data_IF_700263835092
#
_entry.id   IF_700263835092
#
_cell.length_a   1.000
_cell.length_b   1.000
_cell.length_c   1.000
_cell.angle_alpha   90.00
_cell.angle_beta   90.00
_cell.angle_gamma   90.00
#
_symmetry.space_group_name_H-M   'P 1'
#
loop_
_entity.id
_entity.type
_entity.pdbx_description
1 polymer ?
#
# COMPACT_ATOMS: atom_id res chain seq x y z
N UNK A 1 47.32 9.05 -45.21
CA UNK A 1 46.40 8.74 -45.39
C UNK A 1 45.77 7.41 -46.09
N UNK A 2 44.32 7.19 -45.96
CA UNK A 2 44.04 5.62 -45.26
C UNK A 2 43.47 4.80 -46.33
N UNK A 3 43.18 3.64 -45.44
CA UNK A 3 42.14 2.33 -45.42
C UNK A 3 42.45 1.01 -45.88
N UNK A 4 42.17 0.26 -45.01
CA UNK A 4 40.64 -0.18 -44.57
C UNK A 4 40.75 -1.28 -43.60
N UNK A 5 40.21 -1.25 -42.69
CA UNK A 5 39.60 -2.39 -41.54
C UNK A 5 38.38 -3.34 -42.35
N UNK A 6 38.71 -4.69 -41.79
CA UNK A 6 37.81 -5.75 -42.23
C UNK A 6 37.90 -6.35 -41.16
N UNK A 7 37.16 -6.78 -40.16
CA UNK A 7 36.52 -7.06 -38.92
C UNK A 7 36.00 -8.65 -39.58
N UNK A 8 36.61 -9.53 -39.49
CA UNK A 8 36.55 -10.73 -39.22
C UNK A 8 36.12 -11.13 -38.10
N UNK A 9 34.38 -11.33 -37.60
CA UNK A 9 33.75 -11.38 -36.71
C UNK A 9 34.20 -13.46 -36.40
N UNK A 10 35.41 -13.43 -34.74
CA UNK A 10 35.20 -14.48 -34.76
C UNK A 10 33.99 -14.86 -33.44
N UNK A 11 33.24 -15.92 -33.95
CA UNK A 11 32.05 -16.14 -32.62
C UNK A 11 33.05 -17.18 -31.94
N UNK A 12 32.60 -17.28 -30.13
CA UNK A 12 34.07 -17.75 -29.08
C UNK A 12 32.51 -18.82 -28.84
N UNK A 13 32.77 -19.95 -28.57
CA UNK A 13 31.95 -21.09 -27.99
C UNK A 13 31.48 -20.47 -26.41
N UNK A 14 30.33 -21.19 -25.76
CA UNK A 14 30.09 -20.70 -25.05
C UNK A 14 30.39 -21.89 -23.97
N UNK A 15 31.46 -21.89 -23.33
CA UNK A 15 31.95 -22.35 -22.45
C UNK A 15 32.15 -22.04 -20.98
N UNK A 16 32.24 -21.94 -19.95
CA UNK A 16 32.90 -22.10 -18.75
C UNK A 16 32.13 -20.76 -17.67
N UNK A 17 31.39 -20.86 -17.12
CA UNK A 17 31.22 -19.48 -15.76
C UNK A 17 32.01 -19.15 -15.19
N UNK A 18 33.32 -18.15 -15.74
CA UNK A 18 34.02 -17.13 -14.87
C UNK A 18 34.34 -15.93 -15.39
N UNK A 19 34.34 -14.83 -15.11
CA UNK A 19 34.58 -13.75 -15.18
C UNK A 19 33.46 -12.22 -16.35
N UNK A 20 33.18 -11.60 -15.22
CA UNK A 20 32.49 -10.95 -16.02
C UNK A 20 33.03 -9.54 -15.84
N UNK A 21 33.10 -9.04 -17.36
CA UNK A 21 34.31 -8.07 -17.77
C UNK A 21 32.78 -6.76 -17.73
N UNK A 22 33.19 -6.24 -16.54
CA UNK A 22 32.14 -5.07 -16.67
C UNK A 22 32.83 -3.69 -17.54
N UNK A 23 32.47 -3.49 -18.57
CA UNK A 23 32.44 -2.21 -19.40
C UNK A 23 31.31 -2.19 -20.36
N UNK A 24 30.94 -0.64 -20.10
CA UNK A 24 30.02 0.53 -20.81
C UNK A 24 28.07 0.19 -20.68
N UNK A 25 27.60 1.20 -20.26
CA UNK A 25 26.19 1.47 -19.36
C UNK A 25 25.51 1.63 -21.21
N UNK A 26 24.08 0.95 -21.05
CA UNK A 26 22.96 1.58 -21.51
C UNK A 26 21.72 0.98 -21.67
N UNK A 27 21.31 -0.18 -21.37
CA UNK A 27 20.44 -0.60 -21.58
C UNK A 27 19.69 -1.65 -20.11
N UNK A 28 19.06 -1.34 -19.00
CA UNK A 28 18.79 -2.01 -18.35
C UNK A 28 17.98 -3.45 -18.79
N UNK A 29 18.86 -4.48 -18.64
CA UNK A 29 18.46 -5.85 -19.32
C UNK A 29 16.80 -6.10 -18.45
N UNK A 30 16.16 -7.13 -19.21
CA UNK A 30 15.07 -7.85 -18.17
C UNK A 30 15.41 -9.39 -18.73
N UNK A 31 14.76 -9.74 -17.74
CA UNK A 31 15.50 -11.43 -17.07
C UNK A 31 13.76 -12.01 -17.69
N UNK A 32 13.61 -13.16 -17.94
CA UNK A 32 12.58 -14.35 -17.79
C UNK A 32 12.85 -14.88 -16.35
N UNK A 33 11.43 -15.44 -16.17
CA UNK A 33 11.47 -15.79 -14.86
C UNK A 33 12.32 -17.19 -13.91
N UNK A 34 12.91 -17.70 -15.44
CA UNK A 34 14.03 -18.91 -14.69
C UNK A 34 15.49 -17.88 -14.98
N UNK A 35 15.97 -16.98 -15.37
CA UNK A 35 16.95 -15.96 -15.14
C UNK A 35 17.04 -15.54 -14.21
N UNK A 36 15.96 -14.81 -13.29
CA UNK A 36 15.84 -14.34 -11.78
C UNK A 36 16.45 -15.23 -10.78
N UNK A 37 16.81 -14.49 -9.49
CA UNK A 37 17.40 -15.33 -8.56
C UNK A 37 16.30 -15.49 -7.84
N UNK A 38 16.11 -16.63 -6.67
CA UNK A 38 15.00 -17.20 -5.95
C UNK A 38 14.05 -16.33 -5.50
N UNK A 39 14.82 -15.62 -4.90
CA UNK A 39 14.06 -14.76 -3.66
C UNK A 39 13.26 -13.61 -4.43
N UNK A 40 13.60 -13.24 -6.15
CA UNK A 40 12.47 -12.57 -6.75
C UNK A 40 11.48 -14.01 -7.51
N UNK A 41 11.03 -14.89 -7.42
CA UNK A 41 10.43 -15.88 -7.78
C UNK A 41 9.33 -15.86 -7.40
N UNK A 42 8.35 -15.48 -6.80
CA UNK A 42 7.06 -15.08 -6.34
C UNK A 42 6.22 -15.79 -7.21
N UNK A 43 5.80 -15.05 -8.41
CA UNK A 43 4.69 -15.79 -9.17
C UNK A 43 4.68 -15.98 -10.32
N UNK A 44 4.60 -17.53 -10.54
CA UNK A 44 5.15 -18.24 -11.99
C UNK A 44 4.29 -17.62 -13.35
N UNK A 45 3.46 -17.27 -12.84
CA UNK A 45 2.27 -16.66 -14.41
C UNK A 45 2.92 -15.25 -15.03
N UNK A 46 3.75 -14.77 -14.37
CA UNK A 46 4.56 -13.82 -15.10
C UNK A 46 6.27 -14.30 -15.19
N UNK A 47 6.25 -14.64 -16.75
CA UNK A 47 7.23 -14.92 -17.32
C UNK A 47 8.62 -14.37 -17.58
N UNK A 48 8.18 -12.71 -18.17
CA UNK A 48 9.09 -12.32 -18.70
C UNK A 48 9.17 -10.78 -18.21
N UNK A 49 9.68 -9.41 -17.99
CA UNK A 49 10.45 -8.14 -18.06
C UNK A 49 10.33 -8.10 -16.68
N UNK A 50 11.61 -8.98 -15.48
CA UNK A 50 11.54 -8.83 -14.62
C UNK A 50 13.43 -7.65 -14.93
N UNK A 51 13.38 -6.88 -13.54
CA UNK A 51 14.93 -6.23 -13.20
C UNK A 51 15.38 -6.88 -12.44
N UNK A 52 17.20 -7.50 -12.95
CA UNK A 52 17.60 -8.33 -11.89
C UNK A 52 19.12 -7.34 -11.26
N UNK A 53 19.86 -7.85 -10.67
CA UNK A 53 20.99 -7.45 -10.31
C UNK A 53 21.41 -6.03 -10.31
N UNK A 54 20.57 -5.15 -10.23
CA UNK A 54 21.26 -3.56 -10.41
C UNK A 54 21.60 -3.15 -9.25
N UNK A 55 22.46 -2.16 -9.24
CA UNK A 55 23.25 -1.09 -8.01
C UNK A 55 22.02 -0.29 -7.80
N UNK A 56 22.16 0.52 -6.78
CA UNK A 56 21.09 1.31 -6.19
C UNK A 56 20.81 2.66 -7.79
N UNK A 57 22.09 3.07 -7.92
CA UNK A 57 21.77 4.25 -9.32
C UNK A 57 20.69 3.76 -10.41
N UNK A 58 20.77 2.48 -10.51
CA UNK A 58 20.42 1.54 -11.90
C UNK A 58 19.17 1.70 -11.47
N UNK A 59 18.53 1.14 -10.32
CA UNK A 59 17.63 0.78 -9.97
C UNK A 59 16.11 2.03 -10.08
N UNK A 60 17.06 3.14 -9.38
CA UNK A 60 16.54 4.57 -9.31
C UNK A 60 16.23 4.98 -10.92
N UNK A 61 17.04 5.00 -11.74
CA UNK A 61 16.86 4.93 -13.17
C UNK A 61 15.95 4.12 -13.81
N UNK A 62 15.79 2.46 -13.47
CA UNK A 62 14.95 1.55 -13.90
C UNK A 62 13.17 2.06 -13.79
N UNK A 63 12.79 3.11 -13.13
CA UNK A 63 11.61 3.81 -13.33
C UNK A 63 11.44 4.28 -14.54
N UNK A 64 12.07 4.46 -15.37
CA UNK A 64 11.36 4.68 -16.85
C UNK A 64 11.66 3.84 -17.86
N UNK A 65 11.95 2.17 -17.29
CA UNK A 65 12.13 1.46 -18.45
C UNK A 65 10.68 0.51 -17.62
N UNK A 66 9.76 0.31 -19.00
CA UNK A 66 8.97 -0.82 -19.04
C UNK A 66 9.73 -2.16 -18.64
N UNK A 67 8.77 -2.67 -17.43
CA UNK A 67 9.11 -4.20 -16.71
C UNK A 67 8.11 -4.30 -16.12
N UNK A 68 7.71 -5.30 -15.65
CA UNK A 68 6.69 -6.08 -14.34
C UNK A 68 6.16 -5.62 -13.56
N UNK A 69 7.20 -4.91 -12.93
CA UNK A 69 7.63 -3.56 -11.75
C UNK A 69 6.92 -2.12 -12.10
N UNK A 70 6.80 -1.62 -13.13
CA UNK A 70 6.21 -0.71 -13.71
C UNK A 70 5.07 0.07 -13.35
N UNK A 71 3.91 -0.77 -13.33
CA UNK A 71 2.76 -0.14 -12.90
C UNK A 71 2.80 -0.35 -11.43
N UNK A 72 3.06 -1.23 -10.73
CA UNK A 72 3.24 -1.50 -8.65
C UNK A 72 3.99 0.41 -8.52
N UNK A 73 4.89 0.44 -9.39
CA UNK A 73 5.79 1.66 -8.87
C UNK A 73 4.93 2.84 -9.28
N UNK A 74 4.22 2.85 -9.93
CA UNK A 74 3.72 4.38 -10.54
C UNK A 74 2.32 4.37 -10.35
N UNK A 75 1.46 2.84 -9.80
CA UNK A 75 0.27 3.63 -8.99
C UNK A 75 0.49 3.94 -7.33
N UNK A 76 1.42 3.38 -7.31
CA UNK A 76 1.65 4.02 -5.85
C UNK A 76 2.39 5.10 -5.64
N UNK A 77 3.48 5.83 -6.76
CA UNK A 77 3.93 6.89 -6.61
C UNK A 77 3.05 7.93 -7.66
N UNK A 78 1.77 7.58 -8.47
CA UNK A 78 0.99 8.69 -8.13
C UNK A 78 -0.26 8.62 -7.14
N UNK A 79 -0.33 7.18 -6.27
CA UNK A 79 -1.23 7.46 -5.06
C UNK A 79 -0.51 8.46 -4.23
N UNK A 80 1.22 8.66 -3.91
CA UNK A 80 1.60 9.24 -2.92
C UNK A 80 1.36 10.80 -3.25
N UNK A 81 1.41 11.04 -4.79
CA UNK A 81 1.10 12.60 -5.41
C UNK A 81 -0.12 12.57 -5.06
N UNK A 82 -1.44 12.20 -5.05
CA UNK A 82 -2.67 12.34 -5.18
C UNK A 82 -2.83 12.62 -3.53
N UNK A 83 -2.37 11.88 -2.60
CA UNK A 83 -2.40 12.01 -1.42
C UNK A 83 -1.82 13.08 -0.49
N UNK A 84 -0.62 13.92 -1.47
CA UNK A 84 -0.09 15.10 -1.19
C UNK A 84 -0.77 15.85 -1.39
N UNK A 85 -1.31 16.11 -2.78
CA UNK A 85 -2.24 16.87 -3.25
C UNK A 85 -3.38 17.46 -2.64
N UNK A 86 -3.81 16.15 -2.26
CA UNK A 86 -5.26 16.18 -1.35
C UNK A 86 -4.94 17.10 0.08
N UNK A 87 -3.52 16.68 0.52
CA UNK A 87 -3.41 17.16 2.27
C UNK A 87 -3.07 18.49 1.85
N UNK A 88 -2.55 19.25 0.72
CA UNK A 88 -2.37 20.81 0.95
C UNK A 88 -3.54 21.53 0.39
N UNK A 89 -4.60 20.42 -0.30
CA UNK A 89 -6.06 21.36 -0.88
C UNK A 89 -6.85 21.23 1.03
N UNK A 90 -6.60 20.11 1.70
CA UNK A 90 -7.26 20.30 2.94
C UNK A 90 -6.64 21.29 3.59
N UNK A 91 -5.45 21.15 4.15
CA UNK A 91 -5.35 22.39 4.90
C UNK A 91 -5.12 23.68 4.38
N UNK A 92 -5.38 24.16 3.13
CA UNK A 92 -5.62 25.66 2.54
C UNK A 92 -7.00 25.96 2.29
N UNK A 93 -7.84 24.81 1.76
CA UNK A 93 -9.62 24.73 1.97
C UNK A 93 -10.39 24.47 2.14
N UNK A 94 -10.72 23.09 2.60
CA UNK A 94 -11.60 22.18 2.51
C UNK A 94 -11.19 22.77 4.16
N UNK A 95 -10.40 22.59 5.26
CA UNK A 95 -10.39 22.84 6.37
C UNK A 95 -10.92 24.25 6.92
N UNK A 96 -10.22 25.03 6.70
CA UNK A 96 -10.70 26.23 6.62
C UNK A 96 -11.87 27.13 6.27
N UNK A 97 -12.50 26.39 5.18
CA UNK A 97 -14.16 26.19 5.05
C UNK A 97 -14.96 26.11 5.79
N UNK A 98 -14.39 24.98 6.31
CA UNK A 98 -15.15 23.68 7.39
C UNK A 98 -15.20 24.57 8.70
N UNK A 99 -14.70 25.50 9.15
CA UNK A 99 -14.08 25.49 10.19
C UNK A 99 -14.10 24.85 11.36
N UNK A 100 -12.72 24.07 10.59
CA UNK A 100 -12.39 22.96 11.54
C UNK A 100 -11.38 23.51 12.77
N UNK A 101 -11.62 22.95 13.60
CA UNK A 101 -10.64 22.77 14.99
C UNK A 101 -9.40 22.66 15.02
N UNK A 102 -8.44 22.52 15.86
CA UNK A 102 -7.11 22.29 15.78
C UNK A 102 -7.19 20.32 15.68
N UNK A 103 -8.09 20.09 16.25
CA UNK A 103 -7.97 18.18 16.43
C UNK A 103 -7.70 17.79 14.90
N UNK A 104 -9.15 18.51 14.25
CA UNK A 104 -9.52 18.25 12.67
C UNK A 104 -8.33 18.14 11.84
N UNK A 105 -7.28 19.41 11.92
CA UNK A 105 -6.13 19.51 11.29
C UNK A 105 -4.86 18.25 11.87
N UNK A 106 -5.11 18.21 13.11
CA UNK A 106 -4.34 17.14 13.55
C UNK A 106 -4.40 15.77 12.90
N UNK A 107 -5.85 15.27 12.80
CA UNK A 107 -6.63 13.66 12.74
C UNK A 107 -6.21 13.84 10.99
N UNK A 108 -6.36 14.79 10.39
CA UNK A 108 -6.09 14.84 8.57
C UNK A 108 -4.81 14.68 8.21
N UNK A 109 -3.79 15.39 8.90
CA UNK A 109 -2.74 15.53 9.04
C UNK A 109 -1.99 14.26 9.29
N UNK A 110 -2.63 13.26 10.02
CA UNK A 110 -1.86 11.98 10.46
C UNK A 110 -2.51 10.85 9.64
N UNK A 111 -3.72 11.13 9.20
CA UNK A 111 -4.23 10.11 8.34
C UNK A 111 -3.79 10.10 6.77
N UNK A 112 -3.70 11.48 6.11
CA UNK A 112 -2.80 11.44 4.70
C UNK A 112 -1.54 11.65 4.76
N UNK A 113 -0.71 11.50 6.08
CA UNK A 113 0.67 11.06 6.52
C UNK A 113 0.99 9.55 6.25
N UNK A 114 0.43 9.16 7.08
CA UNK A 114 -0.35 7.07 7.21
C UNK A 114 0.00 6.68 5.67
N UNK A 115 -1.13 7.70 4.71
CA UNK A 115 -1.24 6.77 3.30
C UNK A 115 -0.10 7.27 2.62
N UNK A 116 0.72 8.61 2.56
CA UNK A 116 1.96 8.83 2.08
C UNK A 116 3.14 7.92 2.11
N UNK A 117 3.51 7.47 3.96
CA UNK A 117 4.11 6.67 3.91
C UNK A 117 4.17 5.15 3.34
N UNK A 118 3.08 4.95 3.26
CA UNK A 118 2.39 3.48 2.91
C UNK A 118 3.01 3.64 1.39
N UNK A 119 2.34 4.33 0.64
CA UNK A 119 2.73 4.29 -0.73
C UNK A 119 4.11 4.64 -1.15
N UNK A 120 5.06 5.24 -0.27
CA UNK A 120 6.35 5.87 -0.41
C UNK A 120 7.35 4.31 -0.13
N UNK A 121 6.52 3.52 0.89
CA UNK A 121 7.26 2.41 1.46
C UNK A 121 7.46 1.37 0.19
N UNK A 122 6.16 1.24 -0.36
CA UNK A 122 5.79 0.05 -1.41
C UNK A 122 6.93 0.51 -2.91
N UNK A 123 6.42 1.89 -2.71
CA UNK A 123 7.40 2.62 -4.10
C UNK A 123 8.71 2.24 -3.91
N UNK A 124 9.33 2.39 -3.04
CA UNK A 124 10.59 1.96 -2.38
C UNK A 124 10.90 0.26 -2.47
N UNK A 125 9.94 -0.54 -1.99
CA UNK A 125 10.34 -1.63 -2.32
C UNK A 125 10.39 -2.12 -3.34
N UNK A 126 9.19 -1.86 -4.56
CA UNK A 126 8.86 -2.46 -6.19
C UNK A 126 10.07 -1.68 -6.73
N UNK A 127 11.07 -0.50 -6.28
CA UNK A 127 11.87 0.18 -7.07
C UNK A 127 13.46 -0.86 -7.00
N UNK A 128 13.54 -1.17 -5.55
CA UNK A 128 14.79 -1.87 -5.32
C UNK A 128 14.68 -3.26 -5.07
N UNK A 129 13.67 -3.98 -5.54
CA UNK A 129 13.24 -5.31 -5.45
C UNK A 129 14.50 -6.22 -6.10
N UNK A 130 15.00 -5.14 -7.33
CA UNK A 130 15.52 -5.81 -8.40
C UNK A 130 17.35 -5.99 -8.13
N UNK A 131 17.79 -4.78 -6.69
CA UNK A 131 18.81 -4.68 -6.57
C UNK A 131 19.58 -5.92 -6.36
N UNK A 132 21.05 -5.55 -6.46
CA UNK A 132 22.12 -6.88 -6.47
C UNK A 132 22.28 -7.28 -5.24
N UNK A 133 22.11 -6.91 -3.83
CA UNK A 133 21.90 -7.72 -3.29
C UNK A 133 20.94 -7.71 -2.30
N UNK A 134 20.21 -9.13 -2.06
CA UNK A 134 19.37 -9.42 -1.13
C UNK A 134 19.04 -9.14 -0.31
N UNK A 135 19.85 -9.02 0.74
CA UNK A 135 19.81 -7.55 2.17
C UNK A 135 19.00 -6.53 1.72
N UNK A 136 19.31 -5.97 0.69
CA UNK A 136 19.11 -4.54 0.51
C UNK A 136 17.82 -5.11 0.03
N UNK A 137 16.99 -5.79 -1.09
CA UNK A 137 15.86 -6.13 -1.77
C UNK A 137 14.85 -6.45 -0.23
N UNK A 138 15.50 -7.58 0.91
CA UNK A 138 14.82 -7.48 2.14
C UNK A 138 14.36 -6.56 3.02
N UNK A 139 15.11 -6.00 3.00
CA UNK A 139 14.88 -4.48 3.99
C UNK A 139 13.94 -3.67 3.46
N UNK A 140 13.98 -3.60 2.08
CA UNK A 140 12.72 -2.90 1.65
C UNK A 140 11.52 -3.23 1.73
N UNK A 141 11.37 -4.71 1.15
CA UNK A 141 10.08 -5.85 1.95
C UNK A 141 10.34 -5.35 3.04
N UNK A 142 10.67 -5.15 4.00
CA UNK A 142 10.15 -5.26 5.67
C UNK A 142 9.48 -3.64 5.51
N UNK A 143 10.09 -3.01 4.84
CA UNK A 143 9.21 -1.68 5.00
C UNK A 143 8.07 -1.62 4.19
N UNK A 144 7.55 -2.03 3.05
CA UNK A 144 6.69 -2.06 1.89
C UNK A 144 5.56 -3.03 3.78
N UNK A 145 5.86 -4.08 4.14
CA UNK A 145 4.83 -4.69 4.96
C UNK A 145 4.68 -3.73 6.31
N UNK A 146 5.80 -3.26 6.52
CA UNK A 146 5.28 -2.25 7.65
C UNK A 146 4.78 -0.61 7.37
N UNK A 147 5.06 -0.46 5.88
CA UNK A 147 3.89 0.44 4.82
C UNK A 147 2.76 0.18 4.91
N UNK A 148 2.51 -0.59 5.51
CA UNK A 148 0.91 -1.33 5.03
C UNK A 148 0.12 -1.39 6.32
N UNK A 149 0.88 -1.59 7.63
CA UNK A 149 0.66 -1.52 9.01
C UNK A 149 0.34 -0.05 9.05
N UNK A 150 1.24 0.97 8.45
CA UNK A 150 0.93 2.54 8.68
C UNK A 150 0.06 2.77 8.18
N UNK A 151 -0.43 2.18 6.80
CA UNK A 151 -1.79 2.47 6.13
C UNK A 151 -3.29 2.15 7.15
N UNK A 152 -3.08 1.59 7.97
CA UNK A 152 -4.65 0.71 8.53
C UNK A 152 -4.29 1.54 9.44
N UNK A 153 -3.69 2.00 10.08
CA UNK A 153 -3.61 2.94 11.40
C UNK A 153 -4.06 4.47 10.69
N UNK A 154 -3.44 4.76 9.47
CA UNK A 154 -4.32 5.82 8.67
C UNK A 154 -5.61 6.23 8.25
N UNK A 155 -6.37 4.45 8.53
CA UNK A 155 -7.74 4.27 7.98
C UNK A 155 -8.65 4.12 9.50
N UNK A 156 -7.45 3.78 10.49
CA UNK A 156 -8.39 3.80 12.15
C UNK A 156 -8.54 5.30 12.24
N UNK A 157 -7.15 5.59 12.81
CA UNK A 157 -6.79 7.41 13.58
C UNK A 157 -8.64 8.36 13.14
N UNK A 158 -8.66 8.75 12.05
CA UNK A 158 -9.89 9.32 11.44
C UNK A 158 -11.14 8.53 11.63
N UNK A 159 -11.53 7.38 11.38
CA UNK A 159 -12.64 6.39 11.49
C UNK A 159 -12.61 6.63 12.66
N UNK A 160 -12.21 5.69 13.76
CA UNK A 160 -12.19 6.07 14.82
C UNK A 160 -12.96 7.49 15.34
N UNK A 161 -12.00 8.57 15.21
CA UNK A 161 -12.42 9.83 15.85
C UNK A 161 -13.68 10.43 15.59
N UNK A 162 -14.04 10.51 14.33
CA UNK A 162 -15.32 10.55 13.82
C UNK A 162 -16.33 10.24 14.23
N UNK A 163 -16.17 8.94 14.35
CA UNK A 163 -17.28 7.77 14.43
C UNK A 163 -17.82 7.91 15.82
N UNK A 164 -16.99 7.64 17.37
CA UNK A 164 -16.92 8.26 18.60
C UNK A 164 -16.74 9.76 18.34
N UNK A 165 -16.55 10.58 18.13
CA UNK A 165 -16.74 11.80 18.31
C UNK A 165 -17.42 12.44 19.58
N UNK A 166 -18.77 11.74 19.64
CA UNK A 166 -19.59 12.57 20.82
C UNK A 166 -19.21 11.36 22.04
N UNK A 167 -18.28 10.42 21.89
CA UNK A 167 -17.70 9.34 22.88
C UNK A 167 -16.25 8.93 23.40
N UNK A 168 -15.90 10.28 24.33
CA UNK A 168 -14.20 10.62 24.56
C UNK A 168 -14.11 9.13 25.00
N UNK A 169 -14.74 8.33 25.53
CA UNK A 169 -14.25 7.26 26.49
C UNK A 169 -13.72 6.03 25.55
N UNK A 170 -15.37 5.63 24.65
CA UNK A 170 -14.88 4.88 23.65
C UNK A 170 -13.83 5.04 22.53
N UNK A 171 -13.95 6.27 22.17
CA UNK A 171 -12.67 6.79 21.59
C UNK A 171 -11.22 6.22 21.63
N UNK A 172 -11.06 6.77 22.99
CA UNK A 172 -9.87 6.46 23.67
C UNK A 172 -9.57 5.08 23.83
N UNK A 173 -10.41 3.89 24.38
CA UNK A 173 -10.75 2.58 23.79
C UNK A 173 -10.11 2.15 22.78
N UNK A 174 -10.65 2.78 22.02
CA UNK A 174 -10.55 1.57 20.47
C UNK A 174 -9.21 2.28 19.87
N UNK A 175 -8.50 3.28 20.27
CA UNK A 175 -7.19 4.19 19.56
C UNK A 175 -6.30 3.47 20.34
N UNK A 176 -6.51 3.47 21.47
CA UNK A 176 -5.38 2.40 22.25
C UNK A 176 -5.46 1.10 21.81
N UNK A 177 -6.64 0.22 21.50
CA UNK A 177 -6.68 -1.00 20.84
C UNK A 177 -5.85 -0.77 19.72
N UNK A 178 -6.12 -0.23 19.03
CA UNK A 178 -5.79 0.06 17.17
C UNK A 178 -3.91 -0.11 17.82
N UNK A 179 -3.48 1.26 18.56
CA UNK A 179 -2.20 1.32 18.66
C UNK A 179 -1.50 -0.03 19.17
N UNK A 180 -1.91 -0.85 20.20
CA UNK A 180 -1.54 -2.26 20.66
C UNK A 180 -0.90 -3.20 19.44
N UNK A 181 -2.29 -3.48 18.65
CA UNK A 181 -2.01 -3.70 18.02
C UNK A 181 -1.29 -3.91 16.77
N UNK A 182 -1.43 -2.38 16.39
CA UNK A 182 0.13 -2.05 15.24
C UNK A 182 1.65 -2.24 16.11
N UNK A 183 1.32 -2.21 17.18
CA UNK A 183 2.91 -2.66 18.01
C UNK A 183 2.85 -3.73 17.79
N UNK A 184 2.25 -4.54 18.55
CA UNK A 184 2.36 -6.33 18.12
C UNK A 184 2.48 -6.74 16.45
N UNK A 185 1.95 -6.38 15.50
CA UNK A 185 2.30 -6.04 13.82
C UNK A 185 3.84 -5.90 13.42
N UNK A 186 4.23 -4.88 14.54
CA UNK A 186 5.83 -4.41 14.36
C UNK A 186 6.57 -5.39 15.27
N UNK A 187 6.38 -5.95 16.46
CA UNK A 187 6.76 -6.69 16.90
C UNK A 187 7.39 -8.00 16.30
N UNK A 188 6.02 -9.11 15.40
CA UNK A 188 6.37 -9.46 15.10
C UNK A 188 6.98 -9.41 13.65
N UNK A 189 6.97 -8.24 13.45
CA UNK A 189 7.94 -7.86 11.87
C UNK A 189 9.47 -7.95 12.22
N UNK A 190 10.15 -7.88 13.50
CA UNK A 190 11.02 -7.96 14.04
C UNK A 190 11.43 -9.42 13.88
N UNK A 191 10.76 -10.45 13.74
CA UNK A 191 10.81 -11.78 13.92
C UNK A 191 11.78 -12.47 12.47
N UNK A 192 13.21 -12.89 12.63
CA UNK A 192 13.82 -13.01 11.63
C UNK A 192 13.20 -13.91 10.14
N UNK A 193 12.17 -14.88 10.72
CA UNK A 193 11.34 -15.84 9.53
C UNK A 193 10.06 -14.82 9.45
N UNK A 194 9.90 -13.51 10.51
CA UNK A 194 9.20 -12.79 9.16
C UNK A 194 8.86 -12.74 7.98
N UNK A 195 9.42 -12.88 6.98
CA UNK A 195 10.16 -12.29 6.01
C UNK A 195 10.18 -13.50 5.11
N UNK A 196 10.40 -15.25 5.64
CA UNK A 196 10.38 -16.14 4.93
C UNK A 196 8.74 -16.76 3.57
N UNK A 197 9.42 -17.58 3.38
CA UNK A 197 8.01 -17.81 2.59
C UNK A 197 6.83 -18.49 3.31
N UNK A 198 7.40 -19.40 4.04
CA UNK A 198 6.98 -20.26 5.22
C UNK A 198 6.13 -19.43 6.29
N UNK A 199 6.27 -18.28 6.43
CA UNK A 199 5.42 -17.49 7.48
C UNK A 199 4.63 -16.54 6.21
N UNK A 200 4.00 -16.81 5.43
CA UNK A 200 3.40 -15.52 4.21
C UNK A 200 2.06 -15.82 4.69
N UNK A 201 1.11 -17.14 4.97
CA UNK A 201 -0.02 -17.46 5.46
C UNK A 201 0.33 -16.36 7.20
N UNK A 202 0.97 -16.98 8.03
CA UNK A 202 1.11 -16.22 8.86
C UNK A 202 1.07 -14.37 8.52
N UNK A 203 1.85 -14.22 8.40
CA UNK A 203 1.28 -12.79 7.71
C UNK A 203 0.52 -12.09 6.90
N UNK A 204 -0.19 -12.94 5.92
CA UNK A 204 -1.64 -12.56 5.52
C UNK A 204 -2.70 -12.91 6.95
N UNK A 205 -2.83 -13.39 7.60
CA UNK A 205 -3.79 -13.91 8.93
C UNK A 205 -3.08 -12.62 9.52
N UNK A 206 -2.30 -12.07 10.09
CA UNK A 206 -2.61 -10.75 10.76
C UNK A 206 -2.79 -9.86 10.41
N UNK A 207 -2.19 -9.56 9.26
CA UNK A 207 -3.22 -7.72 8.26
C UNK A 207 -4.47 -8.47 8.54
N UNK A 208 -5.20 -9.54 7.68
CA UNK A 208 -6.58 -9.51 7.89
C UNK A 208 -7.36 -9.41 9.27
N UNK A 209 -6.61 -9.84 10.05
CA UNK A 209 -7.10 -9.85 12.11
C UNK A 209 -7.24 -8.37 12.00
N UNK A 210 -5.94 -7.94 11.78
CA UNK A 210 -6.19 -6.61 12.26
C UNK A 210 -6.71 -5.47 11.42
N UNK A 211 -6.91 -5.67 10.15
CA UNK A 211 -8.29 -4.91 9.50
C UNK A 211 -9.37 -5.11 9.53
N UNK A 212 -9.65 -6.56 10.17
CA UNK A 212 -10.87 -6.98 10.54
C UNK A 212 -11.32 -6.73 11.84
N UNK A 213 -10.22 -6.42 12.59
CA UNK A 213 -10.89 -5.75 13.99
C UNK A 213 -11.70 -4.33 13.92
N UNK A 214 -11.66 -4.32 12.97
CA UNK A 214 -12.50 -2.27 13.07
C UNK A 214 -13.99 -3.03 12.62
N UNK A 215 -14.42 -4.08 12.47
CA UNK A 215 -15.69 -4.56 12.24
C UNK A 215 -16.49 -4.81 13.89
N UNK A 216 -15.51 -4.23 14.53
CA UNK A 216 -15.84 -4.09 16.15
C UNK A 216 -16.72 -2.91 16.58
N UNK A 217 -15.31 -1.38 16.37
CA UNK A 217 -16.04 -0.51 16.66
C UNK A 217 -17.17 0.14 15.35
N UNK A 218 -17.25 -0.41 14.50
CA UNK A 218 -18.11 -0.45 13.15
C UNK A 218 -19.34 -0.88 14.14
N UNK A 219 -19.63 -2.21 14.37
CA UNK A 219 -20.90 -2.87 15.44
C UNK A 219 -21.49 -1.86 16.23
N UNK A 220 -20.51 -1.59 17.55
CA UNK A 220 -20.77 -0.96 18.45
C UNK A 220 -21.23 0.44 17.60
N UNK A 221 -20.73 1.46 16.97
CA UNK A 221 -21.27 2.18 16.87
C UNK A 221 -22.50 2.61 15.88
N UNK A 222 -22.81 1.80 15.31
CA UNK A 222 -24.19 1.23 14.48
C UNK A 222 -24.76 1.32 15.95
N UNK A 223 -24.69 0.25 17.22
CA UNK A 223 -25.57 0.36 18.31
C UNK A 223 -25.81 1.51 18.95
N UNK A 224 -24.49 2.44 19.41
CA UNK A 224 -24.93 3.35 20.46
C UNK A 224 -25.49 4.34 19.43
N UNK A 225 -25.49 4.76 18.13
CA UNK A 225 -25.92 5.67 17.34
C UNK A 225 -27.84 5.27 16.94
N UNK A 226 -28.12 4.45 17.43
CA UNK A 226 -30.06 3.92 17.50
C UNK A 226 -30.22 2.48 16.67
N UNK A 227 -29.14 2.09 16.24
CA UNK A 227 -29.05 0.83 14.98
C UNK A 227 -29.19 1.22 13.36
N UNK A 228 -29.75 0.25 12.51
CA UNK A 228 -29.41 0.52 11.34
C UNK A 228 -30.66 1.61 10.42
N UNK A 229 -31.63 1.74 11.43
CA UNK A 229 -32.78 2.47 11.23
C UNK A 229 -32.56 4.44 11.46
N UNK A 230 -31.13 4.49 12.11
CA UNK A 230 -30.92 5.95 12.14
C UNK A 230 -29.86 6.70 11.09
N UNK A 231 -30.40 7.73 11.09
CA UNK A 231 -30.16 8.62 9.74
C UNK A 231 -28.78 8.36 9.38
N UNK A 232 -27.73 8.78 10.57
CA UNK A 232 -26.69 8.72 10.62
C UNK A 232 -25.47 7.54 10.10
N UNK A 233 -26.45 6.40 10.75
CA UNK A 233 -25.90 4.93 10.34
C UNK A 233 -26.12 4.80 8.72
N UNK A 234 -27.49 5.15 8.55
CA UNK A 234 -27.93 4.86 6.93
C UNK A 234 -26.65 5.76 6.05
N UNK A 235 -25.97 6.88 6.37
CA UNK A 235 -25.18 7.71 5.73
C UNK A 235 -24.07 7.04 5.58
N UNK A 236 -23.47 6.88 6.88
CA UNK A 236 -22.22 5.63 6.72
C UNK A 236 -21.93 4.88 6.68
N UNK A 237 -22.67 3.53 7.51
CA UNK A 237 -22.66 2.90 7.13
C UNK A 237 -22.35 1.63 5.75
N UNK A 238 -22.77 2.13 4.69
CA UNK A 238 -22.76 1.63 3.31
C UNK A 238 -21.25 2.48 2.83
N UNK A 239 -20.64 3.45 3.19
CA UNK A 239 -19.32 3.82 3.19
C UNK A 239 -18.50 3.05 3.60
N UNK A 240 -18.79 2.90 5.14
CA UNK A 240 -17.87 1.52 5.76
C UNK A 240 -17.31 0.18 5.01
N UNK A 241 -18.92 -0.11 4.77
CA UNK A 241 -18.85 -1.34 3.56
C UNK A 241 -18.04 -1.33 2.83
N UNK A 242 -18.42 -0.36 1.81
CA UNK A 242 -17.78 -0.43 0.20
C UNK A 242 -16.40 -0.17 0.46
N UNK A 243 -15.73 0.36 1.37
CA UNK A 243 -14.09 0.45 1.82
C UNK A 243 -13.86 -1.11 2.14
N UNK A 244 -14.35 -1.56 3.18
CA UNK A 244 -14.13 -3.04 3.13
C UNK A 244 -14.00 -4.39 1.81
N UNK A 245 -15.07 -4.08 0.77
CA UNK A 245 -15.44 -4.73 -0.41
C UNK A 245 -14.42 -4.11 -0.96
N UNK A 246 -13.68 -3.21 -1.05
CA UNK A 246 -12.50 -2.52 -2.28
C UNK A 246 -11.72 -2.83 -1.43
N UNK A 247 -11.21 -3.16 0.13
CA UNK A 247 -10.03 -3.94 0.45
C UNK A 247 -9.88 -5.59 0.06
N UNK A 248 -11.14 -6.18 0.72
CA UNK A 248 -12.03 -7.23 -0.06
C UNK A 248 -11.22 -7.93 -1.43
N UNK A 249 -11.98 -7.44 -1.97
CA UNK A 249 -11.63 -7.40 -3.55
C UNK A 249 -9.76 -7.29 -3.78
N UNK A 250 -9.41 -6.39 -3.35
CA UNK A 250 -7.95 -6.49 -3.95
C UNK A 250 -7.17 -7.43 -3.09
N UNK A 251 -7.64 -7.99 -1.84
CA UNK A 251 -6.92 -9.39 -1.04
C UNK A 251 -7.08 -9.96 -2.07
N UNK A 252 -8.63 -10.20 -2.73
CA UNK A 252 -9.13 -11.46 -3.18
C UNK A 252 -8.04 -11.72 -4.77
N UNK A 253 -7.98 -10.36 -5.17
CA UNK A 253 -6.85 -10.43 -6.69
C UNK A 253 -5.20 -10.82 -6.10
N UNK A 254 -4.64 -10.19 -4.90
CA UNK A 254 -3.53 -10.86 -4.76
C UNK A 254 -3.45 -11.96 -4.31
N UNK A 255 -4.47 -12.51 -3.70
CA UNK A 255 -4.60 -14.24 -3.30
C UNK A 255 -4.44 -15.11 -4.53
N UNK A 256 -5.65 -14.84 -5.37
CA UNK A 256 -6.08 -15.91 -6.17
C UNK A 256 -4.75 -15.72 -7.55
N UNK A 257 -4.26 -14.56 -7.49
CA UNK A 257 -3.35 -14.53 -9.24
C UNK A 257 -4.00 -14.27 -9.84
N UNK A 258 -5.27 -14.22 -9.80
CA UNK A 258 -5.91 -13.61 -11.27
C UNK A 258 -5.92 -12.20 -11.94
N UNK A 259 -5.60 -12.45 -13.16
CA UNK A 259 -6.20 -13.07 -13.84
C UNK A 259 -4.91 -13.51 -14.61
N UNK A 260 -3.44 -13.51 -14.18
CA UNK A 260 -2.46 -13.75 -14.62
C UNK A 260 -1.86 -15.44 -14.95
N UNK A 261 -2.78 -16.38 -13.67
CA UNK A 261 -3.21 -17.69 -13.66
C UNK A 261 -3.44 -18.65 -14.34
N UNK A 262 -4.49 -17.46 -15.32
CA UNK A 262 -5.52 -17.80 -16.79
C UNK A 262 -4.91 -17.64 -17.72
N UNK A 263 -3.72 -16.67 -17.92
CA UNK A 263 -3.17 -15.80 -19.26
C UNK A 263 -1.43 -15.98 -18.76
N UNK A 264 -0.83 -16.77 -18.34
CA UNK A 264 0.75 -17.24 -18.17
C UNK A 264 1.49 -16.37 -19.01
N UNK A 265 2.40 -15.18 -19.15
CA UNK A 265 2.87 -14.79 -19.45
C UNK A 265 2.52 -13.38 -20.54
N UNK A 266 1.32 -13.20 -20.97
CA UNK A 266 0.10 -12.41 -21.45
C UNK A 266 -0.11 -11.12 -20.53
N UNK A 267 -0.12 -11.23 -18.80
CA UNK A 267 -0.07 -10.08 -18.35
C UNK A 267 0.88 -9.45 -17.61
N UNK A 268 1.87 -9.75 -18.34
CA UNK A 268 3.76 -9.79 -17.80
C UNK A 268 3.98 -8.00 -17.26
N UNK A 269 3.35 -7.45 -18.11
CA UNK A 269 3.37 -6.02 -18.09
C UNK A 269 2.35 -4.69 -17.28
N UNK A 270 0.92 -5.57 -17.72
CA UNK A 270 -0.36 -4.79 -17.48
C UNK A 270 -1.22 -5.54 -17.38
N UNK A 271 -2.13 -5.17 -16.29
CA UNK A 271 -3.14 -6.38 -15.54
C UNK A 271 -3.05 -7.40 -14.53
N UNK A 272 -1.65 -7.54 -14.29
CA UNK A 272 -1.24 -8.58 -13.37
C UNK A 272 -1.95 -8.32 -12.18
N UNK A 273 -2.30 -9.12 -10.96
CA UNK A 273 -3.21 -9.23 -9.67
C UNK A 273 -2.43 -8.06 -8.79
N UNK A 274 -1.14 -8.42 -9.05
CA UNK A 274 -0.70 -7.67 -8.12
C UNK A 274 -0.71 -6.11 -8.37
N UNK A 275 -0.75 -5.78 -9.50
CA UNK A 275 -1.26 -3.99 -10.14
C UNK A 275 -2.31 -3.59 -9.51
N UNK A 276 -3.51 -4.45 -9.75
CA UNK A 276 -5.08 -4.49 -9.41
C UNK A 276 -4.70 -4.02 -8.20
N UNK A 277 -4.62 -4.80 -6.82
CA UNK A 277 -4.07 -4.46 -5.63
C UNK A 277 -3.59 -3.51 -5.05
N UNK A 278 -2.66 -3.01 -5.94
CA UNK A 278 -2.14 -1.86 -5.72
C UNK A 278 -2.73 -0.37 -5.67
N UNK A 279 -3.80 -0.90 -7.55
CA UNK A 279 -4.64 0.34 -7.43
C UNK A 279 -5.98 0.45 -6.75
N UNK A 280 -6.11 -1.06 -6.20
CA UNK A 280 -7.47 -0.62 -5.26
C UNK A 280 -7.21 -0.31 -3.92
N UNK A 281 -5.86 -0.24 -3.47
CA UNK A 281 -5.19 0.05 -2.30
C UNK A 281 -5.62 2.09 -2.10
N UNK A 282 -4.93 2.17 -3.15
CA UNK A 282 -5.10 4.10 -3.72
C UNK A 282 -6.32 4.16 -3.76
N UNK A 283 -7.63 3.73 -4.36
CA UNK A 283 -9.05 3.92 -4.69
C UNK A 283 -9.25 3.73 -3.08
N UNK A 284 -9.06 2.74 -2.28
CA UNK A 284 -9.55 2.43 -0.92
C UNK A 284 -9.37 3.82 0.13
N UNK A 285 -7.80 4.25 0.09
CA UNK A 285 -7.83 5.45 0.59
C UNK A 285 -8.22 6.94 0.44
N UNK A 286 -8.55 6.85 -0.93
CA UNK A 286 -9.04 7.93 -1.27
C UNK A 286 -10.80 8.06 -1.28
N UNK A 287 -11.20 6.77 -0.99
CA UNK A 287 -12.70 6.66 -0.62
C UNK A 287 -12.53 6.78 0.69
N UNK A 288 -11.71 6.05 1.80
CA UNK A 288 -11.89 6.72 3.03
C UNK A 288 -11.32 7.81 3.37
N UNK A 289 -10.45 8.65 2.72
CA UNK A 289 -10.44 10.33 2.72
C UNK A 289 -11.73 11.17 2.46
N UNK A 290 -12.38 10.36 1.65
CA UNK A 290 -13.65 11.39 0.75
C UNK A 290 -14.96 11.33 2.20
N UNK A 291 -14.89 9.64 2.95
CA UNK A 291 -15.41 9.40 3.89
C UNK A 291 -14.67 10.28 5.15
N UNK A 292 -14.32 10.82 5.61
CA UNK A 292 -13.66 11.21 6.53
C UNK A 292 -14.09 12.89 6.45
N UNK A 293 -13.93 13.59 5.44
CA UNK A 293 -14.45 14.69 4.85
C UNK A 293 -15.68 14.84 4.80
N UNK A 294 -16.38 13.90 4.50
CA UNK A 294 -18.04 13.47 4.43
C UNK A 294 -18.55 13.78 6.37
N UNK A 295 -17.93 13.05 6.71
CA UNK A 295 -18.75 12.71 8.39
C UNK A 295 -17.86 13.96 9.10
N UNK A 296 -16.82 14.77 9.04
CA UNK A 296 -16.17 15.68 9.89
C UNK A 296 -17.39 16.72 9.49
N UNK A 297 -17.80 17.63 8.10
CA UNK A 297 -18.74 18.37 7.79
C UNK A 297 -20.35 17.69 8.68
N UNK A 298 -20.78 16.61 8.60
CA UNK A 298 -21.70 16.66 9.09
C UNK A 298 -21.62 16.76 10.37
N UNK A 299 -20.41 16.17 11.48
CA UNK A 299 -20.27 16.33 12.40
C UNK A 299 -20.23 17.86 12.72
N UNK A 300 -19.88 19.07 12.38
CA UNK A 300 -19.73 20.14 12.60
C UNK A 300 -21.24 20.69 12.16
N UNK A 301 -22.25 19.94 11.56
CA UNK A 301 -23.12 20.57 10.99
C UNK A 301 -24.12 20.62 12.08
N UNK A 302 -24.18 18.95 12.74
CA UNK A 302 -24.67 18.41 13.75
C UNK A 302 -23.80 17.98 15.29
N UNK A 303 -23.83 19.26 15.96
CA UNK A 303 -22.91 18.98 17.10
C UNK A 303 -23.82 17.82 17.70
N UNK A 304 -23.16 17.30 18.78
CA UNK A 304 -23.13 15.92 19.81
C UNK A 304 -24.31 17.22 20.95
N UNK A 305 -25.46 15.97 20.92
CA UNK A 305 -26.77 16.57 21.67
C UNK A 305 -25.87 16.40 23.37
N UNK A 306 -25.75 17.49 23.72
CA UNK A 306 -25.35 17.85 24.88
C UNK A 306 -26.33 17.04 25.85
N UNK A 307 -25.97 15.66 26.56
CA UNK A 307 -26.49 15.09 27.43
C UNK A 307 -26.99 16.20 28.83
N UNK A 308 -27.71 17.68 28.50
CA UNK A 308 -28.88 18.41 29.68
C UNK A 308 -30.27 17.80 29.55
N UNK A 309 -30.47 16.42 30.04
CA UNK A 309 -32.31 16.31 30.41
C UNK A 309 -31.98 14.77 30.46
N UNK A 310 -31.24 14.14 31.36
CA UNK A 310 -32.08 12.77 31.87
C UNK A 310 -32.16 13.75 33.22
N UNK A 311 -33.16 13.65 33.84
CA UNK A 311 -33.81 14.06 35.45
C UNK A 311 -33.22 13.20 36.48
#
# INVERSE_FOLDING_TARGET
MPQKLLKTAHYIELGSYQHWPVLIPQRIRLYTYEQIPLFLKENPYITDGYRAHLPSKLCLKSIFILSNETVNIWSHLLGFLLFFSLGVNDLLSVLPASGANREDYVIYAIGLFCFQVCMLCSVGYHLFSCHRSEKTCRRWLALDYAGISVGILGCYVPGIFYAFYCNAFWRQVYLLTVLSLILAVFSAQVHPRYLSNDWRWIRMTIFCCVAGVGTVPACHWVWLNGGFTSDVVQLFLPRVIIMYLIAGSAFLFYITKIPERYFPGQLNYLGASHQVWHILVVVMFYWWHQTAVYIMHYRHSQSCLTQTSRS
#
